data_IF_190596107616
#
_entry.id   IF_190596107616
#
_cell.length_a   1.000
_cell.length_b   1.000
_cell.length_c   1.000
_cell.angle_alpha   90.00
_cell.angle_beta   90.00
_cell.angle_gamma   90.00
#
_symmetry.space_group_name_H-M   'P 1'
#
loop_
_entity.id
_entity.type
_entity.pdbx_description
1 polymer ?
#
# COMPACT_ATOMS: atom_id res chain seq x y z
N UNK A 1 0.87 -6.15 -6.78
CA UNK A 1 1.81 -5.27 -6.00
C UNK A 1 2.69 -5.93 -5.33
N UNK A 2 4.28 -6.15 -5.32
CA UNK A 2 5.00 -7.02 -4.43
C UNK A 2 5.58 -6.30 -3.46
N UNK A 3 5.56 -6.73 -1.85
CA UNK A 3 5.79 -6.30 -1.19
C UNK A 3 6.98 -6.70 -0.44
N UNK A 4 8.14 -6.08 0.65
CA UNK A 4 9.38 -6.78 0.88
C UNK A 4 9.83 -6.28 2.23
N UNK A 5 10.42 -6.85 3.03
CA UNK A 5 10.66 -6.45 4.37
C UNK A 5 9.51 -5.88 5.43
N UNK A 6 10.02 -5.19 6.35
CA UNK A 6 8.98 -4.22 6.84
C UNK A 6 7.65 -4.23 6.82
N UNK A 7 7.46 -3.35 5.29
CA UNK A 7 6.57 -3.00 4.94
C UNK A 7 5.06 -4.00 4.75
N UNK A 8 5.67 -5.08 4.13
CA UNK A 8 5.22 -6.57 4.41
C UNK A 8 4.40 -6.95 5.68
N UNK A 9 5.43 -7.18 6.54
CA UNK A 9 4.84 -7.27 8.21
C UNK A 9 3.72 -6.80 8.77
N UNK A 10 4.12 -5.11 8.22
CA UNK A 10 2.75 -3.91 8.52
C UNK A 10 1.61 -4.13 8.34
N UNK A 11 1.82 -4.29 6.94
CA UNK A 11 0.38 -4.87 5.94
C UNK A 11 -0.26 -5.75 6.53
N UNK A 12 0.51 -7.07 6.56
CA UNK A 12 -0.12 -8.82 7.31
C UNK A 12 -0.47 -8.07 8.40
N UNK A 13 -0.18 -7.83 9.34
CA UNK A 13 -0.50 -7.32 10.84
C UNK A 13 -1.98 -6.57 10.45
N UNK A 14 -1.87 -5.12 9.69
CA UNK A 14 -2.76 -4.23 9.80
C UNK A 14 -4.19 -5.10 8.72
N UNK A 15 -4.11 -6.27 8.05
CA UNK A 15 -5.02 -7.19 7.57
C UNK A 15 -5.26 -7.99 9.05
N UNK A 16 -4.50 -8.82 9.63
CA UNK A 16 -4.69 -9.77 10.63
C UNK A 16 -5.55 -9.07 12.00
N UNK A 17 -5.12 -8.20 12.67
CA UNK A 17 -5.27 -7.01 13.60
C UNK A 17 -6.62 -6.19 13.75
N UNK A 18 -6.48 -5.72 12.69
CA UNK A 18 -7.61 -4.34 12.07
C UNK A 18 -9.23 -5.32 11.88
N UNK A 19 -9.84 -4.94 12.42
CA UNK A 19 -11.51 -5.51 12.20
C UNK A 19 -11.54 -5.01 10.92
N UNK A 20 -10.99 -3.98 10.59
CA UNK A 20 -11.33 -2.52 9.04
C UNK A 20 -11.82 -3.60 7.71
N UNK A 21 -13.05 -3.81 7.34
CA UNK A 21 -13.82 -4.05 6.52
C UNK A 21 -12.70 -4.15 4.53
N UNK A 22 -11.84 -3.01 4.96
CA UNK A 22 -11.10 -2.49 3.63
C UNK A 22 -9.82 -1.88 4.72
N UNK A 23 -8.44 -2.26 3.38
CA UNK A 23 -7.24 -2.05 4.31
C UNK A 23 -7.10 -0.75 2.61
N UNK A 24 -7.01 0.63 3.15
CA UNK A 24 -6.73 1.12 2.21
C UNK A 24 -4.87 1.72 1.68
N UNK A 25 -4.83 1.59 0.90
CA UNK A 25 -3.08 1.93 0.81
C UNK A 25 -2.86 3.55 0.07
N UNK A 26 -1.77 4.24 0.65
CA UNK A 26 -1.44 5.84 0.53
C UNK A 26 0.08 5.43 0.06
N UNK A 27 0.35 5.31 -1.15
CA UNK A 27 1.87 5.40 -1.85
C UNK A 27 2.28 6.35 -2.23
N UNK A 28 3.90 6.45 -1.28
CA UNK A 28 4.58 7.64 -2.04
C UNK A 28 6.41 7.11 -2.52
N UNK A 29 6.28 7.29 -3.39
CA UNK A 29 8.03 7.43 -4.05
C UNK A 29 8.07 5.92 -4.57
N UNK A 30 6.87 5.35 -4.91
CA UNK A 30 6.81 4.07 -5.55
C UNK A 30 7.80 3.69 -6.75
N UNK A 31 8.43 2.43 -7.12
CA UNK A 31 8.47 2.19 -8.34
C UNK A 31 7.37 1.78 -9.39
N UNK A 32 7.50 2.40 -10.33
CA UNK A 32 6.40 1.38 -11.44
C UNK A 32 7.51 0.76 -12.14
N UNK A 33 7.26 -0.73 -12.19
CA UNK A 33 7.97 -1.31 -13.15
C UNK A 33 6.96 -2.33 -13.95
N UNK A 34 7.50 -2.14 -15.51
CA UNK A 34 6.89 -2.58 -16.49
C UNK A 34 7.85 -3.97 -16.78
N UNK A 35 7.46 -5.35 -17.15
CA UNK A 35 7.88 -6.56 -17.52
C UNK A 35 6.70 -7.27 -18.39
N UNK A 36 7.23 -7.31 -19.69
CA UNK A 36 6.44 -7.91 -20.84
C UNK A 36 5.01 -7.61 -20.48
N UNK A 37 4.91 -6.36 -20.86
CA UNK A 37 3.91 -5.71 -20.93
C UNK A 37 2.86 -5.64 -19.72
N UNK A 38 3.27 -6.20 -18.42
CA UNK A 38 2.44 -6.24 -17.01
C UNK A 38 3.62 -5.28 -16.09
N UNK A 39 2.66 -4.43 -15.37
CA UNK A 39 2.85 -3.45 -14.87
C UNK A 39 2.67 -3.86 -13.35
N UNK A 40 3.80 -3.28 -12.62
CA UNK A 40 3.96 -3.77 -11.11
C UNK A 40 3.89 -2.86 -10.25
N UNK A 41 4.08 -2.44 -8.98
CA UNK A 41 4.41 -1.23 -8.13
C UNK A 41 4.91 -1.87 -7.01
N UNK A 42 5.97 -1.28 -6.86
CA UNK A 42 7.13 -2.29 -5.71
C UNK A 42 7.91 -1.07 -5.12
N UNK A 43 8.54 -1.50 -3.49
CA UNK A 43 8.95 -0.96 -2.76
C UNK A 43 10.85 -0.66 -2.87
N UNK A 44 11.21 -0.67 -4.10
CA UNK A 44 12.39 -0.85 -4.66
C UNK A 44 13.37 0.19 -4.39
N UNK A 45 12.75 1.06 -3.64
CA UNK A 45 13.43 2.36 -3.05
C UNK A 45 13.67 2.68 -1.54
N UNK A 46 14.69 3.22 -0.98
CA UNK A 46 14.58 3.34 0.63
C UNK A 46 14.08 4.09 1.09
N UNK A 47 13.35 4.91 -0.11
CA UNK A 47 12.50 6.03 0.18
C UNK A 47 10.73 5.84 0.02
N UNK A 48 10.76 4.91 -0.50
CA UNK A 48 9.62 4.20 -0.60
C UNK A 48 8.47 4.19 0.25
N UNK A 49 7.32 4.76 0.81
CA UNK A 49 6.94 5.18 2.24
C UNK A 49 5.40 4.90 1.68
N UNK A 50 4.63 3.87 2.89
CA UNK A 50 3.46 3.29 2.72
C UNK A 50 2.59 3.42 3.82
N UNK A 51 1.49 3.98 4.07
CA UNK A 51 0.51 4.42 4.89
C UNK A 51 -0.98 3.24 5.22
N UNK A 52 -0.79 3.00 6.16
CA UNK A 52 -2.32 2.41 6.07
C UNK A 52 -3.45 2.92 6.64
N UNK A 53 -4.83 2.85 6.03
CA UNK A 53 -5.60 4.09 6.31
C UNK A 53 -5.66 5.16 7.30
N UNK A 54 -4.48 5.86 5.93
CA UNK A 54 -4.24 7.18 6.94
C UNK A 54 -5.60 7.81 7.09
N UNK A 55 -5.63 8.95 8.01
CA UNK A 55 -6.64 10.09 8.28
C UNK A 55 -6.50 11.09 7.22
N UNK A 56 -7.23 10.94 5.74
CA UNK A 56 -6.79 11.67 5.00
C UNK A 56 -8.40 12.12 4.03
N UNK A 57 -8.72 13.15 3.53
CA UNK A 57 -9.83 12.99 2.47
C UNK A 57 -10.40 11.91 1.70
N UNK A 58 -9.01 11.93 0.95
CA UNK A 58 -9.05 11.16 -0.37
C UNK A 58 -9.42 9.71 0.32
N UNK A 59 -8.83 8.93 1.42
CA UNK A 59 -9.24 8.03 1.46
C UNK A 59 -10.49 8.07 2.35
N UNK A 60 -10.98 8.66 3.05
CA UNK A 60 -12.61 8.83 3.37
C UNK A 60 -13.57 8.63 2.08
N UNK A 61 -13.36 9.26 1.10
CA UNK A 61 -13.88 9.41 -0.28
C UNK A 61 -13.92 8.39 -0.99
N UNK A 62 -12.55 7.41 -0.80
CA UNK A 62 -12.58 6.00 -1.33
C UNK A 62 -13.23 5.22 -0.85
N UNK A 63 -13.05 5.53 0.46
CA UNK A 63 -14.01 3.95 1.74
C UNK A 63 -15.02 4.18 0.95
N UNK A 64 -15.66 5.55 0.64
CA UNK A 64 -17.13 5.63 0.04
C UNK A 64 -17.62 5.18 -1.67
N UNK A 65 -17.22 4.70 -2.05
CA UNK A 65 -17.02 3.73 -3.03
C UNK A 65 -17.53 2.27 -2.71
#
# INVERSE_FOLDING_TARGET
>A
MVLWGKIATDVTNSIQLRSEKRVIFVLRFWKIKVWKEDRSVLNAYNVSNVQLNPNMAGVEEFRAL
#
